data_IF_734311346041
#
_entry.id   IF_734311346041
#
_cell.length_a   1.000
_cell.length_b   1.000
_cell.length_c   1.000
_cell.angle_alpha   90.00
_cell.angle_beta   90.00
_cell.angle_gamma   90.00
#
_symmetry.space_group_name_H-M   'P 1'
#
loop_
_entity.id
_entity.type
_entity.pdbx_description
1 polymer ?
#
# COMPACT_ATOMS: atom_id res chain seq x y z
N UNK A 1 15.88 72.42 -17.16
CA UNK A 1 15.55 72.36 -15.92
C UNK A 1 14.98 70.53 -16.24
N UNK A 2 15.62 69.63 -15.88
CA UNK A 2 15.08 67.99 -16.40
C UNK A 2 15.18 67.60 -14.71
N UNK A 3 13.67 67.49 -14.25
CA UNK A 3 13.05 66.58 -13.32
C UNK A 3 13.32 65.77 -13.59
N UNK A 4 13.78 64.47 -12.83
CA UNK A 4 13.77 62.80 -12.72
C UNK A 4 13.00 62.14 -11.90
N UNK A 5 12.16 61.17 -11.87
CA UNK A 5 11.26 60.44 -11.01
C UNK A 5 11.61 60.26 -10.27
N UNK A 6 11.71 60.35 -8.69
CA UNK A 6 12.32 59.58 -7.81
C UNK A 6 11.50 58.57 -7.71
N UNK A 7 12.31 57.07 -7.74
CA UNK A 7 11.89 55.33 -7.91
C UNK A 7 11.96 55.16 -7.02
N UNK A 8 11.16 55.24 -5.61
CA UNK A 8 11.29 54.74 -4.43
C UNK A 8 11.39 53.30 -4.21
N UNK A 9 12.47 53.01 -3.53
CA UNK A 9 12.97 51.61 -3.05
C UNK A 9 11.51 50.38 -2.35
N UNK A 10 10.91 51.07 -2.08
CA UNK A 10 9.22 50.38 -1.13
C UNK A 10 8.66 49.13 -2.22
N UNK A 11 8.66 50.15 -3.18
CA UNK A 11 8.14 48.99 -3.77
C UNK A 11 8.37 47.25 -4.60
N UNK A 12 9.48 47.17 -4.13
CA UNK A 12 10.80 45.88 -4.30
C UNK A 12 10.46 45.00 -3.24
N UNK A 13 10.48 45.67 -2.25
CA UNK A 13 10.70 44.93 -0.81
C UNK A 13 8.78 44.31 -0.71
N UNK A 14 7.91 45.33 -0.81
CA UNK A 14 6.97 44.79 -0.96
C UNK A 14 6.32 43.44 -1.98
N UNK A 15 6.77 43.52 -2.74
CA UNK A 15 6.57 42.69 -3.77
C UNK A 15 7.38 41.18 -3.47
N UNK A 16 8.41 41.53 -3.07
CA UNK A 16 9.09 40.24 -2.71
C UNK A 16 8.60 39.58 -1.48
N UNK A 17 7.75 40.57 -0.44
CA UNK A 17 7.12 39.96 0.56
C UNK A 17 6.05 39.14 0.43
N UNK A 18 5.45 39.60 -0.56
CA UNK A 18 4.04 39.12 -0.95
C UNK A 18 4.01 37.80 -1.54
N UNK A 19 5.17 37.89 -2.93
CA UNK A 19 5.90 36.28 -3.19
C UNK A 19 6.20 35.53 -2.59
N UNK A 20 6.46 35.66 -1.13
CA UNK A 20 6.83 34.70 0.16
C UNK A 20 5.71 34.29 0.92
N UNK A 21 4.46 35.09 0.97
CA UNK A 21 3.37 34.80 1.61
C UNK A 21 2.67 33.77 0.82
N UNK A 22 2.53 34.04 -0.44
CA UNK A 22 2.27 33.15 -2.02
C UNK A 22 2.65 31.71 -1.56
N UNK A 23 3.94 31.47 -1.96
CA UNK A 23 4.78 30.29 -1.76
C UNK A 23 4.44 29.89 -0.95
N UNK A 24 4.54 29.92 0.28
CA UNK A 24 4.33 29.48 1.78
C UNK A 24 2.65 29.11 1.76
N UNK A 25 1.47 29.05 0.99
CA UNK A 25 0.01 29.03 0.82
C UNK A 25 -0.14 28.18 0.08
N UNK A 26 1.02 27.56 -1.31
CA UNK A 26 0.30 26.79 -2.22
C UNK A 26 1.26 25.45 -1.70
N UNK A 27 2.32 25.74 -0.37
CA UNK A 27 2.55 24.07 -0.46
C UNK A 27 1.90 23.20 0.99
N UNK A 28 1.05 24.02 1.45
CA UNK A 28 0.25 23.28 2.33
C UNK A 28 -1.24 22.77 1.71
N UNK A 29 -1.31 23.11 -0.03
CA UNK A 29 -2.60 22.30 -0.70
C UNK A 29 -2.69 20.91 -1.18
N UNK A 30 -1.21 20.27 -0.99
CA UNK A 30 -0.83 19.27 -1.66
C UNK A 30 -0.47 18.31 -0.74
N UNK A 31 -0.48 18.63 0.56
CA UNK A 31 -0.70 17.50 1.56
C UNK A 31 -1.57 16.89 2.60
N UNK A 32 -2.83 17.31 1.46
CA UNK A 32 -4.28 16.87 2.30
C UNK A 32 -4.96 15.70 1.61
N UNK A 33 -4.36 15.17 0.34
CA UNK A 33 -4.95 14.17 -0.28
C UNK A 33 -4.80 12.66 -0.19
N UNK A 34 -4.27 12.66 1.85
CA UNK A 34 -4.00 11.21 1.50
C UNK A 34 -3.82 10.98 3.33
N UNK A 35 -4.79 10.30 3.90
CA UNK A 35 -4.67 9.55 5.57
C UNK A 35 -4.66 8.12 5.64
N UNK A 36 -3.29 7.68 6.35
CA UNK A 36 -3.04 6.32 6.55
C UNK A 36 -4.59 5.68 7.03
N UNK A 37 -5.73 6.41 7.39
CA UNK A 37 -6.88 5.88 7.98
C UNK A 37 -7.63 5.99 6.95
N UNK A 38 -7.85 6.09 5.80
CA UNK A 38 -8.48 6.36 4.70
C UNK A 38 -8.65 4.88 3.91
N UNK A 39 -10.19 4.76 4.01
CA UNK A 39 -10.73 3.38 4.27
C UNK A 39 -11.23 2.89 2.77
N UNK A 40 -11.45 3.82 2.09
CA UNK A 40 -11.71 3.51 0.44
C UNK A 40 -10.62 3.05 -0.10
N UNK A 41 -10.41 2.09 -1.27
CA UNK A 41 -9.52 1.53 -2.27
C UNK A 41 -10.31 2.60 -3.12
N UNK A 42 -9.51 3.31 -3.91
CA UNK A 42 -9.69 4.44 -5.62
C UNK A 42 -8.93 3.45 -6.63
N UNK A 43 -9.85 2.76 -7.41
CA UNK A 43 -8.73 1.99 -8.90
C UNK A 43 -8.59 3.45 -9.40
N UNK A 44 -8.79 4.84 -9.81
CA UNK A 44 -8.27 5.71 -10.43
C UNK A 44 -7.44 6.35 -10.15
N UNK A 45 -6.80 6.13 -8.58
CA UNK A 45 -5.19 6.26 -8.15
C UNK A 45 -4.21 5.84 -8.94
N UNK A 46 -3.76 7.12 -9.28
CA UNK A 46 -2.35 5.99 -10.62
C UNK A 46 -1.50 6.05 -9.55
N UNK A 47 -1.21 7.13 -8.65
CA UNK A 47 0.15 6.93 -7.34
C UNK A 47 -0.35 7.86 -6.69
N UNK A 48 0.20 7.61 -5.16
CA UNK A 48 0.09 8.46 -3.95
C UNK A 48 1.43 8.61 -3.58
N UNK A 49 1.91 9.80 -3.35
CA UNK A 49 3.29 10.19 -2.35
C UNK A 49 2.66 9.88 -0.75
N UNK A 50 3.58 9.33 -0.16
CA UNK A 50 3.67 8.93 1.53
C UNK A 50 5.61 9.51 2.00
N UNK A 51 5.09 10.50 2.54
CA UNK A 51 6.53 10.65 3.10
C UNK A 51 7.15 11.72 1.70
N UNK A 52 8.78 10.58 1.47
CA UNK A 52 9.42 11.00 0.55
C UNK A 52 9.37 10.19 -0.88
N UNK A 53 8.71 9.20 -0.53
CA UNK A 53 8.18 8.34 -1.73
C UNK A 53 7.26 8.64 -2.45
N UNK A 54 7.17 7.92 -3.61
CA UNK A 54 5.71 7.72 -5.03
C UNK A 54 5.41 6.75 -5.16
N UNK A 55 4.68 5.79 -4.63
CA UNK A 55 3.92 4.40 -4.52
C UNK A 55 2.83 4.52 -5.82
N UNK A 56 3.33 3.34 -6.49
CA UNK A 56 1.81 3.28 -7.40
C UNK A 56 0.40 2.46 -7.15
N UNK A 57 -0.37 3.35 -7.53
CA UNK A 57 -1.77 2.98 -7.41
C UNK A 57 -2.23 3.67 -5.65
N UNK A 58 -3.87 2.78 -5.45
CA UNK A 58 -3.79 3.26 -3.82
C UNK A 58 -3.44 2.54 -3.41
N UNK A 59 -1.80 2.12 -2.34
CA UNK A 59 -1.51 1.19 -1.54
C UNK A 59 -2.75 1.10 -0.08
N UNK A 60 -2.77 0.09 0.39
CA UNK A 60 -3.13 -0.84 1.88
C UNK A 60 -1.85 -0.66 2.19
N UNK A 61 -1.79 -0.21 3.67
CA UNK A 61 -0.87 0.30 4.87
C UNK A 61 -0.42 -1.40 5.48
N UNK A 62 0.25 -1.66 5.92
CA UNK A 62 0.61 -2.66 6.90
C UNK A 62 1.28 -2.34 7.84
N UNK A 63 1.48 -2.73 8.80
CA UNK A 63 2.90 -3.08 9.90
C UNK A 63 3.38 -4.59 9.78
N UNK A 64 4.86 -4.56 9.70
CA UNK A 64 5.77 -5.39 9.50
C UNK A 64 5.91 -6.23 11.31
N UNK A 65 5.48 -6.93 11.72
CA UNK A 65 5.21 -7.37 13.21
C UNK A 65 7.44 -7.16 13.54
N UNK A 66 7.80 -7.67 12.68
CA UNK A 66 9.37 -7.90 13.16
C UNK A 66 9.97 -6.92 13.47
N UNK A 67 9.42 -5.76 12.76
CA UNK A 67 10.55 -4.39 12.51
C UNK A 67 9.56 -3.30 12.91
N UNK A 68 8.48 -3.45 13.20
CA UNK A 68 7.58 -2.40 13.38
C UNK A 68 7.16 -1.40 12.45
N UNK A 69 7.48 -1.55 11.25
CA UNK A 69 7.34 -0.73 10.39
C UNK A 69 5.71 -0.53 10.17
N UNK A 70 5.69 0.51 8.80
CA UNK A 70 4.45 0.23 8.09
C UNK A 70 5.39 0.65 6.54
N UNK A 71 4.49 -0.39 6.04
CA UNK A 71 4.72 -1.22 4.56
C UNK A 71 3.38 -1.10 3.75
N UNK A 72 3.78 -0.81 2.57
CA UNK A 72 2.69 -0.78 1.61
C UNK A 72 2.83 -1.77 0.54
N UNK A 73 1.42 -2.24 0.10
CA UNK A 73 0.84 -3.07 -0.72
C UNK A 73 0.95 -2.33 -2.40
N UNK A 74 1.21 -3.40 -3.38
CA UNK A 74 0.82 -3.43 -4.66
C UNK A 74 0.42 -4.07 -4.98
N UNK A 75 -0.83 -3.93 -5.91
CA UNK A 75 -1.44 -5.39 -6.44
C UNK A 75 -1.61 -5.21 -8.24
N UNK A 76 -1.02 -5.81 -8.91
CA UNK A 76 -1.41 -5.56 -10.05
C UNK A 76 -1.45 -7.52 -11.19
N UNK A 77 -1.75 -7.47 -12.05
CA UNK A 77 -2.12 -8.64 -13.08
C UNK A 77 -0.71 -8.98 -14.07
N UNK A 78 0.25 -9.57 -13.31
CA UNK A 78 1.74 -10.31 -14.75
C UNK A 78 1.16 -11.52 -15.17
N UNK A 79 1.39 -11.50 -16.24
CA UNK A 79 1.67 -12.57 -17.06
C UNK A 79 2.93 -12.46 -18.22
N UNK A 80 3.94 -13.41 -17.22
CA UNK A 80 4.61 -13.72 -17.39
C UNK A 80 5.29 -15.17 -18.29
N UNK A 81 6.11 -15.32 -19.09
CA UNK A 81 5.93 -16.44 -19.81
C UNK A 81 6.39 -17.95 -18.75
N UNK A 82 6.10 -18.76 -19.46
CA UNK A 82 5.59 -20.23 -18.65
C UNK A 82 5.26 -20.57 -17.17
N UNK A 83 4.65 -19.32 -16.77
CA UNK A 83 3.29 -18.90 -15.52
C UNK A 83 2.10 -18.90 -16.31
N UNK A 84 1.38 -19.28 -15.41
CA UNK A 84 -0.17 -19.13 -15.27
C UNK A 84 -0.50 -17.77 -15.41
N UNK A 85 -0.98 -16.79 -16.18
CA UNK A 85 -1.31 -15.60 -15.50
C UNK A 85 -2.44 -15.27 -14.07
N UNK A 86 -1.43 -14.34 -13.24
CA UNK A 86 -1.82 -14.09 -12.23
C UNK A 86 -2.18 -12.98 -11.84
N UNK A 87 -3.12 -12.88 -10.50
CA UNK A 87 -2.76 -11.60 -9.73
C UNK A 87 -1.20 -11.32 -8.56
N UNK A 88 -0.58 -10.66 -9.01
CA UNK A 88 0.55 -10.33 -7.81
C UNK A 88 0.16 -9.42 -6.66
N UNK A 89 0.46 -9.44 -5.79
CA UNK A 89 0.50 -8.72 -4.84
C UNK A 89 1.92 -8.72 -3.89
N UNK A 90 2.78 -7.32 -4.34
CA UNK A 90 3.93 -7.23 -3.84
C UNK A 90 3.49 -6.39 -1.65
N UNK A 91 4.42 -6.57 -1.22
CA UNK A 91 4.33 -6.26 0.20
C UNK A 91 5.32 -5.07 0.23
N UNK A 92 5.67 -4.43 0.38
CA UNK A 92 6.91 -3.29 0.32
C UNK A 92 7.33 -2.84 1.78
N UNK A 93 8.35 -3.05 2.19
CA UNK A 93 8.60 -2.16 3.66
C UNK A 93 9.80 -1.46 3.30
N UNK A 94 9.94 -0.02 3.74
CA UNK A 94 10.96 0.88 3.44
C UNK A 94 11.91 0.77 4.26
N UNK A 95 13.14 1.30 3.73
CA UNK A 95 14.26 1.77 3.92
C UNK A 95 14.07 2.56 5.06
N UNK A 96 14.65 2.39 6.44
CA UNK A 96 15.18 3.60 7.25
C UNK A 96 16.30 4.17 6.88
N UNK A 97 16.45 5.72 7.25
CA UNK A 97 17.63 6.63 7.02
C UNK A 97 18.79 5.26 7.44
N UNK A 98 20.01 5.36 6.06
CA UNK A 98 20.96 4.45 6.65
C UNK A 98 21.25 3.05 6.04
N UNK A 99 19.73 2.86 5.95
CA UNK A 99 19.57 1.40 5.24
C UNK A 99 20.51 1.23 3.99
N UNK A 100 20.97 0.02 3.25
CA UNK A 100 20.72 -0.42 2.09
C UNK A 100 20.01 -1.34 1.62
N UNK A 101 19.18 -2.30 2.39
CA UNK A 101 18.40 -3.17 1.90
C UNK A 101 16.65 -3.43 3.30
N UNK A 102 15.70 -3.70 2.52
CA UNK A 102 14.65 -3.64 3.09
C UNK A 102 14.90 -4.37 4.49
N UNK A 103 14.14 -4.57 5.71
CA UNK A 103 14.05 -5.14 6.56
C UNK A 103 13.19 -6.28 6.28
N UNK A 104 12.47 -6.37 5.66
CA UNK A 104 11.73 -7.52 5.41
C UNK A 104 10.95 -6.54 3.49
N UNK A 105 10.18 -8.03 3.42
CA UNK A 105 9.35 -7.57 1.80
C UNK A 105 8.81 -9.10 1.17
N UNK A 106 7.81 -8.94 0.79
CA UNK A 106 6.97 -10.03 0.18
C UNK A 106 6.33 -9.89 -1.01
N UNK A 107 6.50 -11.00 -1.75
CA UNK A 107 5.50 -11.26 -3.52
C UNK A 107 4.82 -12.40 -3.30
N UNK A 108 3.76 -12.42 -3.64
CA UNK A 108 2.49 -13.89 -4.36
C UNK A 108 2.04 -13.37 -5.06
N UNK A 109 1.64 -14.54 -5.97
CA UNK A 109 1.76 -14.87 -7.46
C UNK A 109 0.88 -15.42 -7.28
N UNK A 110 -0.88 -15.12 -7.99
CA UNK A 110 -1.89 -16.40 -7.02
C UNK A 110 -2.61 -16.51 -8.43
N UNK A 111 -2.34 -17.58 -9.01
CA UNK A 111 -3.47 -17.65 -10.38
C UNK A 111 -4.85 -17.44 -10.27
N UNK A 112 -5.27 -18.07 -11.15
CA UNK A 112 -7.06 -17.58 -11.02
C UNK A 112 -8.16 -18.46 -9.41
N UNK A 113 -7.48 -19.46 -9.94
CA UNK A 113 -8.10 -20.56 -8.67
C UNK A 113 -7.59 -19.89 -7.38
N UNK A 114 -6.49 -19.74 -7.18
CA UNK A 114 -5.56 -18.82 -6.10
C UNK A 114 -5.68 -18.00 -5.55
N UNK A 115 -6.23 -17.16 -6.69
CA UNK A 115 -6.56 -15.68 -6.36
C UNK A 115 -8.01 -15.25 -5.48
N UNK A 116 -9.21 -16.36 -6.22
CA UNK A 116 -10.13 -16.65 -5.79
C UNK A 116 -10.53 -17.05 -4.24
N UNK A 117 -9.86 -18.02 -3.90
CA UNK A 117 -9.79 -18.86 -2.72
C UNK A 117 -9.12 -18.05 -2.10
N UNK A 118 -8.24 -17.66 -2.31
CA UNK A 118 -7.40 -15.90 -1.22
C UNK A 118 -8.30 -15.34 -0.94
N UNK A 119 -8.94 -14.49 -1.75
CA UNK A 119 -10.30 -13.56 -1.57
C UNK A 119 -11.30 -14.08 -0.75
N UNK A 120 -11.87 -14.78 -1.14
CA UNK A 120 -12.91 -15.21 -0.25
C UNK A 120 -12.19 -15.71 1.49
N UNK A 121 -11.48 -16.22 1.58
CA UNK A 121 -10.56 -16.48 3.28
C UNK A 121 -10.08 -15.11 3.42
N UNK A 122 -10.11 -13.77 2.56
CA UNK A 122 -9.52 -12.67 3.75
C UNK A 122 -10.61 -11.73 3.59
N UNK A 123 -11.65 -12.54 2.53
CA UNK A 123 -13.17 -11.92 2.54
C UNK A 123 -14.09 -12.16 4.28
N UNK A 124 -14.00 -13.62 4.02
CA UNK A 124 -14.55 -13.92 5.36
C UNK A 124 -13.92 -14.03 6.69
N UNK A 125 -12.14 -13.36 7.05
CA UNK A 125 -11.41 -13.03 7.91
C UNK A 125 -11.96 -11.92 8.27
N UNK A 126 -12.34 -10.93 7.46
CA UNK A 126 -12.22 -9.40 7.43
C UNK A 126 -13.58 -9.30 8.29
N UNK A 127 -14.84 -10.27 7.87
CA UNK A 127 -16.41 -10.02 8.14
C UNK A 127 -16.58 -10.52 9.68
N UNK A 128 -15.82 -11.31 9.71
CA UNK A 128 -15.96 -12.47 10.67
C UNK A 128 -15.92 -11.75 12.39
N UNK A 129 -16.52 -12.39 13.30
CA UNK A 129 -16.78 -11.51 14.89
C UNK A 129 -15.99 -11.93 15.46
N UNK A 130 -15.49 -11.35 16.48
CA UNK A 130 -14.54 -11.62 17.38
C UNK A 130 -13.95 -12.60 18.29
N UNK A 131 -15.50 -13.21 18.31
CA UNK A 131 -15.19 -14.82 19.03
C UNK A 131 -15.66 -15.96 18.09
N UNK A 132 -15.47 -15.27 16.89
CA UNK A 132 -15.21 -16.90 15.72
C UNK A 132 -13.99 -17.72 16.00
N UNK A 133 -14.07 -18.57 16.11
CA UNK A 133 -12.45 -19.45 16.00
C UNK A 133 -12.06 -19.26 14.43
N UNK A 134 -10.95 -18.57 13.82
CA UNK A 134 -10.39 -18.51 12.42
C UNK A 134 -9.43 -19.55 12.38
N UNK A 135 -9.42 -20.33 11.83
CA UNK A 135 -8.07 -21.07 11.59
C UNK A 135 -7.24 -20.38 10.92
N UNK A 136 -5.94 -20.19 10.93
CA UNK A 136 -4.63 -20.43 10.06
C UNK A 136 -5.38 -21.16 8.44
N UNK A 137 -5.40 -19.96 7.58
CA UNK A 137 -5.65 -20.42 6.52
C UNK A 137 -4.29 -20.54 5.14
N UNK A 138 -3.82 -21.73 5.13
CA UNK A 138 -2.29 -21.73 4.31
C UNK A 138 -2.65 -22.13 2.88
N UNK A 139 -2.24 -21.24 1.76
CA UNK A 139 -1.94 -20.62 1.00
C UNK A 139 -0.51 -21.16 0.16
N UNK A 140 -1.03 -22.05 -1.09
CA UNK A 140 0.46 -22.72 -1.66
C UNK A 140 0.86 -21.33 -2.66
N UNK A 141 1.85 -20.93 -2.97
CA UNK A 141 2.36 -19.65 -3.98
C UNK A 141 3.20 -21.02 -5.07
N UNK A 142 4.11 -20.62 -6.25
CA UNK A 142 4.47 -21.01 -7.44
C UNK A 142 6.22 -20.96 -6.66
N UNK A 143 6.19 -20.42 -5.60
CA UNK A 143 7.93 -20.14 -5.24
C UNK A 143 7.98 -21.37 -4.43
N UNK A 144 9.00 -22.22 -4.48
CA UNK A 144 9.04 -23.47 -3.67
C UNK A 144 9.76 -23.04 -2.52
N UNK A 145 9.37 -23.45 -1.45
CA UNK A 145 9.85 -22.95 0.03
C UNK A 145 9.81 -21.94 0.47
N UNK A 146 8.72 -21.35 0.02
CA UNK A 146 8.09 -20.08 0.84
C UNK A 146 6.32 -21.16 1.61
N UNK A 147 6.39 -21.04 2.15
CA UNK A 147 4.89 -21.39 3.12
C UNK A 147 4.25 -20.10 3.57
N UNK A 148 3.29 -19.57 3.12
CA UNK A 148 2.37 -18.53 3.37
C UNK A 148 0.93 -18.72 3.65
N UNK A 149 0.23 -18.21 4.81
CA UNK A 149 -0.85 -18.29 5.46
C UNK A 149 -1.91 -16.94 6.05
N UNK A 150 -3.27 -16.83 5.96
CA UNK A 150 -3.50 -15.81 5.98
C UNK A 150 -4.05 -16.24 7.96
N UNK A 151 -3.87 -15.71 8.87
CA UNK A 151 -3.93 -15.82 10.10
C UNK A 151 -4.64 -14.18 10.67
N UNK A 152 -6.03 -15.00 11.81
CA UNK A 152 -6.71 -13.50 12.60
C UNK A 152 -6.23 -13.28 13.64
N UNK A 153 -5.56 -12.41 14.20
CA UNK A 153 -5.04 -11.87 15.50
C UNK A 153 -5.57 -10.76 16.34
N UNK A 154 -5.24 -10.60 17.47
CA UNK A 154 -5.86 -9.59 17.93
C UNK A 154 -4.64 -8.99 18.83
N UNK A 155 -4.46 -7.71 18.31
CA UNK A 155 -3.54 -6.96 19.52
C UNK A 155 -3.91 -5.84 19.80
N UNK A 156 -2.92 -5.20 20.67
CA UNK A 156 -3.19 -3.97 21.63
C UNK A 156 -4.39 -2.87 20.79
N UNK A 157 -4.09 -2.65 19.85
CA UNK A 157 -5.14 -2.21 18.91
C UNK A 157 -6.19 -2.11 18.39
N UNK A 158 -6.36 -3.36 18.31
CA UNK A 158 -7.72 -4.44 17.71
C UNK A 158 -7.41 -5.30 17.11
N UNK A 159 -8.06 -5.71 16.33
CA UNK A 159 -8.11 -7.23 15.29
C UNK A 159 -7.17 -6.50 13.83
N UNK A 160 -6.42 -7.38 13.97
CA UNK A 160 -5.74 -7.32 12.78
C UNK A 160 -5.90 -8.61 11.79
N UNK A 161 -5.79 -8.87 10.04
CA UNK A 161 -5.69 -9.75 9.41
C UNK A 161 -4.22 -9.48 9.24
N UNK A 162 -3.50 -10.69 9.84
CA UNK A 162 -1.82 -11.03 9.58
C UNK A 162 -1.47 -11.67 7.96
N UNK A 163 -0.83 -11.28 7.16
CA UNK A 163 -0.26 -12.47 6.28
C UNK A 163 0.98 -12.61 7.09
N UNK A 164 1.21 -13.87 6.95
CA UNK A 164 2.55 -14.54 7.05
C UNK A 164 3.11 -15.32 6.15
N UNK A 165 4.66 -14.90 5.87
CA UNK A 165 5.65 -15.70 5.19
C UNK A 165 6.80 -16.17 6.01
N UNK A 166 6.69 -17.57 5.40
CA UNK A 166 8.06 -18.19 6.32
C UNK A 166 8.57 -18.87 5.37
N UNK A 167 9.74 -19.08 5.45
CA UNK A 167 11.17 -19.83 4.47
C UNK A 167 11.88 -20.34 5.48
N UNK A 168 12.88 -21.33 5.25
CA UNK A 168 13.96 -21.49 6.09
C UNK A 168 15.01 -21.00 7.03
N UNK A 169 15.20 -19.35 6.91
CA UNK A 169 15.78 -18.41 8.01
C UNK A 169 15.14 -17.60 8.65
N UNK A 170 13.45 -17.22 8.43
CA UNK A 170 12.76 -16.08 8.52
C UNK A 170 11.31 -16.52 8.49
N UNK A 171 10.67 -16.00 9.18
CA UNK A 171 9.37 -15.57 9.48
C UNK A 171 8.88 -14.03 9.30
N UNK A 172 8.20 -13.69 8.38
CA UNK A 172 7.62 -12.32 8.09
C UNK A 172 6.15 -12.32 8.48
N UNK A 173 6.16 -10.98 9.49
CA UNK A 173 4.72 -11.20 9.04
C UNK A 173 3.70 -9.81 9.20
N UNK A 174 2.98 -9.66 8.11
CA UNK A 174 2.14 -8.59 7.80
C UNK A 174 1.20 -8.12 8.17
N UNK A 175 0.77 -7.13 9.32
CA UNK A 175 -0.17 -6.89 10.40
C UNK A 175 -1.23 -5.24 9.69
N UNK A 176 -2.73 -6.14 8.64
CA UNK A 176 -3.17 -5.10 8.26
C UNK A 176 -4.32 -4.77 9.39
N UNK A 177 -4.71 -3.51 9.52
CA UNK A 177 -6.06 -3.03 9.94
C UNK A 177 -7.27 -3.38 9.40
N UNK A 178 -8.59 -3.61 9.43
CA UNK A 178 -9.56 -4.12 8.97
C UNK A 178 -9.65 -3.59 8.15
N UNK A 179 -9.76 -1.64 7.81
CA UNK A 179 -9.72 -1.10 6.97
C UNK A 179 -8.89 -1.23 5.83
N UNK A 180 -7.53 -1.12 6.50
CA UNK A 180 -6.67 -1.72 5.34
C UNK A 180 -6.99 -3.08 4.64
N UNK A 181 -7.38 -4.07 5.56
CA UNK A 181 -7.86 -5.28 4.59
C UNK A 181 -8.97 -5.04 3.48
N UNK A 182 -9.90 -4.66 3.83
CA UNK A 182 -11.15 -4.24 2.99
C UNK A 182 -10.56 -3.49 1.81
N UNK A 183 -9.48 -2.36 2.21
CA UNK A 183 -8.54 -1.54 1.03
C UNK A 183 -7.93 -2.82 0.25
N UNK A 184 -7.24 -3.61 0.84
CA UNK A 184 -6.03 -4.53 -0.36
C UNK A 184 -7.35 -5.24 -1.06
N UNK A 185 -8.59 -6.10 -0.12
CA UNK A 185 -9.28 -7.28 -1.16
C UNK A 185 -10.17 -5.93 -2.15
N UNK A 186 -10.11 -4.87 -1.95
CA UNK A 186 -10.76 -3.77 -3.13
C UNK A 186 -9.75 -4.12 -4.74
N UNK A 187 -8.79 -3.96 -3.89
CA UNK A 187 -7.37 -3.82 -4.85
C UNK A 187 -7.12 -5.36 -5.44
N UNK A 188 -7.34 -6.44 -5.16
CA UNK A 188 -7.47 -7.81 -5.01
C UNK A 188 -8.38 -8.05 -6.37
N UNK A 189 -9.81 -7.35 -5.88
CA UNK A 189 -10.42 -7.99 -6.77
C UNK A 189 -10.68 -7.41 -8.01
N UNK A 190 -10.38 -6.35 -8.20
CA UNK A 190 -9.47 -5.10 -9.10
C UNK A 190 -9.16 -5.86 -10.38
N UNK A 191 -8.00 -5.90 -9.37
CA UNK A 191 -6.51 -6.91 -10.65
C UNK A 191 -7.56 -8.30 -10.57
N UNK A 192 -7.94 -9.12 -10.19
CA UNK A 192 -8.79 -10.17 -10.44
C UNK A 192 -9.79 -10.11 -11.50
N UNK A 193 -10.70 -9.09 -11.80
CA UNK A 193 -11.27 -9.05 -12.59
C UNK A 193 -10.69 -8.35 -14.16
N UNK A 194 -9.78 -7.73 -14.28
CA UNK A 194 -8.86 -8.02 -15.02
C UNK A 194 -8.09 -9.42 -15.62
N UNK A 195 -7.36 -9.76 -14.80
CA UNK A 195 -7.40 -11.19 -15.20
C UNK A 195 -8.31 -11.87 -15.80
N UNK A 196 -9.12 -11.82 -15.12
CA UNK A 196 -10.50 -13.19 -15.88
C UNK A 196 -10.58 -12.52 -17.25
N UNK A 197 -10.75 -11.28 -17.55
CA UNK A 197 -11.10 -10.53 -19.35
C UNK A 197 -9.81 -10.37 -19.91
N UNK A 198 -9.01 -11.17 -19.76
CA UNK A 198 -7.70 -10.93 -20.26
C UNK A 198 -7.58 -12.48 -20.74
N UNK A 199 -8.20 -13.06 -20.25
CA UNK A 199 -8.15 -14.69 -20.52
C UNK A 199 -9.45 -15.10 -21.35
N UNK A 200 -10.36 -14.59 -21.18
CA UNK A 200 -11.80 -14.52 -21.99
C UNK A 200 -11.83 -14.34 -23.35
N UNK A 201 -10.64 -13.74 -23.34
CA UNK A 201 -9.86 -13.42 -24.95
C UNK A 201 -9.36 -14.30 -25.87
#
# INVERSE_FOLDING_TARGET
MLIEPFQTEDDAVFRLLLCCVCLNLSTAAIAQNWSADDDTFDPSLHSVTIGDATWIGDPSPFVHAGSGRTGYTYVNVVNYEGMDPSVQLSLMVPLAAGETQPAAGGMLMLNQKQAEAFMAAFSRDIKAEADEPLERFPFATALKGADWALTVATTKRGRVLQLETKNEEKVDVYQFSVNASKKLLGALEHSYKKLAAQSAK
#
